data_IF_038172122888
#
_entry.id   IF_038172122888
#
_cell.length_a   1.000
_cell.length_b   1.000
_cell.length_c   1.000
_cell.angle_alpha   90.00
_cell.angle_beta   90.00
_cell.angle_gamma   90.00
#
_symmetry.space_group_name_H-M   'P 1'
#
loop_
_entity.id
_entity.type
_entity.pdbx_description
1 polymer ?
#
# COMPACT_ATOMS: atom_id res chain seq x y z
N UNK A 1 20.09 -1.24 0.87
CA UNK A 1 19.63 -2.01 -0.51
C UNK A 1 17.56 -1.50 0.01
N UNK A 2 17.00 -1.65 -1.25
CA UNK A 2 15.62 -1.03 -1.12
C UNK A 2 14.54 -2.14 -1.95
N UNK A 3 14.15 -2.74 -0.82
CA UNK A 3 13.11 -3.81 -1.36
C UNK A 3 12.12 -3.00 -1.65
N UNK A 4 11.32 -3.39 -2.68
CA UNK A 4 9.81 -3.01 -3.26
C UNK A 4 9.02 -4.19 -3.18
N UNK A 5 7.66 -4.11 -2.87
CA UNK A 5 6.61 -4.73 -2.76
C UNK A 5 5.60 -5.00 -4.08
N UNK A 6 5.39 -5.53 -4.86
CA UNK A 6 4.51 -4.89 -6.23
C UNK A 6 2.69 -5.13 -5.30
N UNK A 7 1.73 -4.31 -6.13
CA UNK A 7 1.00 -4.15 -5.64
C UNK A 7 -0.19 -5.18 -6.70
N UNK A 8 -1.38 -5.48 -6.81
CA UNK A 8 -2.29 -5.47 -7.74
C UNK A 8 -3.48 -6.29 -7.36
N UNK A 9 -4.09 -5.89 -5.79
CA UNK A 9 -5.51 -6.09 -5.64
C UNK A 9 -5.63 -7.72 -4.52
N UNK A 10 -6.43 -8.42 -4.26
CA UNK A 10 -6.50 -9.69 -3.62
C UNK A 10 -7.73 -10.29 -4.44
N UNK A 11 -8.06 -12.04 -3.96
CA UNK A 11 -8.94 -12.84 -3.85
C UNK A 11 -9.41 -12.97 -2.62
N UNK A 12 -10.50 -13.03 -2.32
CA UNK A 12 -11.24 -13.44 -0.92
C UNK A 12 -12.43 -15.14 -0.79
N UNK A 13 -12.71 -14.98 -1.89
CA UNK A 13 -13.46 -16.33 -1.97
C UNK A 13 -12.69 -17.55 -3.37
N UNK A 14 -12.61 -18.80 -3.28
CA UNK A 14 -12.45 -19.65 -4.19
C UNK A 14 -12.62 -19.30 -5.60
N UNK A 15 -13.91 -18.78 -6.35
CA UNK A 15 -13.90 -18.69 -7.41
C UNK A 15 -12.89 -17.22 -7.46
N UNK A 16 -13.13 -16.13 -7.12
CA UNK A 16 -12.27 -15.05 -7.73
C UNK A 16 -10.59 -15.35 -7.76
N UNK A 17 -10.30 -16.49 -6.37
CA UNK A 17 -8.69 -16.70 -6.12
C UNK A 17 -8.62 -18.14 -7.63
N UNK A 18 -9.12 -18.96 -7.72
CA UNK A 18 -8.94 -19.68 -9.30
C UNK A 18 -8.93 -18.67 -10.66
N UNK A 19 -10.17 -17.59 -10.51
CA UNK A 19 -9.93 -16.83 -11.13
C UNK A 19 -8.32 -15.62 -11.57
N UNK A 20 -7.68 -15.75 -10.23
CA UNK A 20 -6.61 -15.29 -10.13
C UNK A 20 -5.41 -16.17 -10.61
N UNK A 21 -5.64 -17.53 -9.93
CA UNK A 21 -4.47 -18.26 -10.06
C UNK A 21 -4.12 -18.23 -11.73
N UNK A 22 -4.88 -18.22 -12.65
CA UNK A 22 -4.91 -18.08 -14.22
C UNK A 22 -4.26 -16.76 -14.60
N UNK A 23 -3.87 -15.75 -13.80
CA UNK A 23 -3.25 -14.67 -14.17
C UNK A 23 -2.07 -14.29 -13.67
N UNK A 24 -1.11 -13.55 -14.28
CA UNK A 24 0.26 -12.78 -13.60
C UNK A 24 0.13 -12.69 -11.67
N UNK A 25 -1.12 -12.33 -11.90
CA UNK A 25 -1.13 -12.25 -10.31
C UNK A 25 -1.54 -13.40 -9.28
N UNK A 26 -1.50 -14.69 -10.07
CA UNK A 26 -1.23 -15.58 -9.25
C UNK A 26 -0.78 -16.83 -10.12
N UNK A 27 0.09 -16.68 -11.02
CA UNK A 27 1.07 -17.25 -11.22
C UNK A 27 2.26 -16.83 -11.96
N UNK A 28 3.46 -17.08 -11.37
CA UNK A 28 4.65 -16.63 -12.26
C UNK A 28 4.81 -17.35 -13.78
N UNK A 29 4.15 -18.32 -14.45
CA UNK A 29 4.03 -18.71 -15.47
C UNK A 29 3.54 -17.74 -16.58
N UNK A 30 2.61 -16.45 -16.22
CA UNK A 30 2.04 -15.44 -16.60
C UNK A 30 2.91 -14.27 -16.66
N UNK A 31 3.76 -13.83 -15.44
CA UNK A 31 4.63 -13.13 -15.54
C UNK A 31 5.75 -12.59 -17.07
N UNK A 32 5.99 -11.31 -16.95
CA UNK A 32 7.08 -10.71 -17.53
C UNK A 32 7.96 -10.83 -16.91
N UNK A 33 9.52 -11.52 -17.77
CA UNK A 33 10.45 -11.62 -17.33
C UNK A 33 11.63 -10.38 -16.81
N UNK A 34 11.15 -9.50 -17.64
CA UNK A 34 11.56 -8.10 -17.23
C UNK A 34 10.66 -7.15 -16.90
N UNK A 35 11.12 -6.36 -15.70
CA UNK A 35 10.03 -5.19 -14.81
C UNK A 35 10.80 -3.95 -15.06
N UNK A 36 10.61 -2.56 -15.75
CA UNK A 36 10.90 -1.56 -15.27
C UNK A 36 10.96 -0.76 -14.42
N UNK A 37 12.48 0.14 -14.03
CA UNK A 37 12.31 0.66 -12.85
C UNK A 37 12.53 2.15 -12.81
N UNK A 38 11.10 2.76 -12.49
CA UNK A 38 10.78 3.75 -12.35
C UNK A 38 10.62 4.65 -11.20
N UNK A 39 10.68 6.34 -10.97
CA UNK A 39 10.07 6.51 -9.67
C UNK A 39 11.50 6.49 -8.74
N UNK A 40 10.95 6.33 -7.62
CA UNK A 40 11.63 5.42 -6.76
C UNK A 40 12.93 4.19 -7.08
N UNK A 41 12.67 3.67 -7.99
CA UNK A 41 13.83 2.39 -8.38
C UNK A 41 14.15 3.16 -9.41
N UNK A 42 14.42 4.09 -9.87
CA UNK A 42 15.01 4.67 -11.22
C UNK A 42 16.62 4.75 -10.56
N UNK A 43 17.57 4.47 -11.22
CA UNK A 43 19.15 4.72 -10.93
C UNK A 43 19.30 5.90 -11.64
N UNK A 44 18.80 6.69 -12.60
CA UNK A 44 19.15 8.02 -12.90
C UNK A 44 19.02 9.26 -11.37
N UNK A 45 19.81 9.81 -10.55
CA UNK A 45 19.72 10.96 -9.91
C UNK A 45 19.17 11.71 -9.94
N UNK A 46 18.76 12.18 -11.53
CA UNK A 46 17.75 13.21 -11.75
C UNK A 46 16.64 12.96 -11.63
N UNK A 47 16.21 11.48 -11.51
CA UNK A 47 14.96 10.69 -11.26
C UNK A 47 14.54 10.37 -10.38
N UNK A 48 15.78 10.09 -9.35
CA UNK A 48 15.31 9.31 -8.28
C UNK A 48 17.19 9.89 -7.21
N UNK A 49 16.91 11.40 -6.48
CA UNK A 49 18.31 11.02 -6.33
C UNK A 49 18.74 11.05 -4.59
N UNK A 50 18.02 10.40 -4.26
CA UNK A 50 18.71 9.67 -2.74
C UNK A 50 18.51 8.44 -2.78
N UNK A 51 17.81 7.67 -3.94
CA UNK A 51 18.13 6.38 -3.83
C UNK A 51 18.70 5.80 -5.35
N UNK A 52 18.95 7.01 -6.40
CA UNK A 52 19.45 5.96 -7.34
C UNK A 52 20.42 4.96 -7.47
N UNK A 53 21.28 5.04 -6.72
CA UNK A 53 23.00 4.14 -6.42
C UNK A 53 22.30 2.76 -5.68
N UNK A 54 21.37 2.83 -5.19
CA UNK A 54 21.08 1.25 -4.62
C UNK A 54 20.58 0.35 -4.99
N UNK A 55 20.62 -1.21 -4.33
CA UNK A 55 21.17 -2.44 -4.99
C UNK A 55 18.88 -2.19 -4.77
N UNK A 56 18.69 -2.89 -5.57
CA UNK A 56 17.26 -2.65 -5.74
C UNK A 56 16.30 -3.78 -6.03
N UNK A 57 15.07 -4.38 -5.44
CA UNK A 57 14.52 -5.49 -5.80
C UNK A 57 13.63 -5.35 -5.70
N UNK A 58 12.66 -5.79 -6.43
CA UNK A 58 11.35 -5.91 -6.84
C UNK A 58 10.64 -7.16 -6.83
N UNK A 59 10.18 -7.40 -5.42
CA UNK A 59 9.34 -8.53 -5.04
C UNK A 59 7.97 -8.63 -6.21
N UNK A 60 7.56 -9.79 -6.72
CA UNK A 60 6.84 -9.94 -7.86
C UNK A 60 5.53 -10.65 -7.09
N UNK A 61 4.42 -9.73 -6.88
CA UNK A 61 2.93 -10.69 -6.31
C UNK A 61 2.19 -11.68 -6.68
N UNK A 62 1.94 -12.60 -6.19
CA UNK A 62 1.34 -13.38 -6.83
C UNK A 62 0.21 -14.43 -5.53
N UNK A 63 0.69 -14.14 -4.56
CA UNK A 63 -0.28 -14.84 -3.59
C UNK A 63 -1.65 -14.55 -3.10
N UNK A 64 -1.67 -13.23 -3.15
CA UNK A 64 -3.69 -12.76 -2.77
C UNK A 64 -3.72 -12.29 -2.15
N UNK A 65 -2.83 -12.43 -1.10
CA UNK A 65 -2.77 -12.13 0.42
C UNK A 65 -1.99 -11.14 0.95
N UNK A 66 -1.32 -10.00 0.02
CA UNK A 66 -0.17 -9.26 0.43
C UNK A 66 1.59 -9.67 1.37
N UNK A 67 1.14 -11.12 0.80
CA UNK A 67 2.18 -12.44 1.42
C UNK A 67 2.54 -12.62 2.50
N UNK A 68 0.89 -12.36 3.17
CA UNK A 68 0.55 -12.92 4.42
C UNK A 68 -0.08 -14.37 4.71
N UNK A 69 -0.75 -14.78 3.25
CA UNK A 69 -1.94 -16.09 3.28
C UNK A 69 -0.41 -17.44 3.56
N UNK A 70 -1.19 -18.41 4.37
CA UNK A 70 -0.08 -19.60 4.72
C UNK A 70 -1.50 -20.90 4.39
N UNK A 71 -2.33 -21.64 3.73
CA UNK A 71 -3.47 -22.07 3.71
C UNK A 71 -3.34 -23.07 2.26
N UNK A 72 -3.70 -24.48 2.40
CA UNK A 72 -3.91 -25.04 1.41
C UNK A 72 -5.94 -25.18 1.33
N UNK A 73 -6.28 -24.76 0.19
CA UNK A 73 -7.57 -25.07 -0.20
C UNK A 73 -7.60 -26.16 -1.38
N UNK A 74 -8.50 -27.17 -0.69
CA UNK A 74 -8.50 -28.28 -1.43
C UNK A 74 -9.74 -29.44 -1.30
N UNK A 75 -11.04 -29.33 -2.32
CA UNK A 75 -12.19 -29.77 -2.75
C UNK A 75 -12.11 -30.75 -3.54
N UNK A 76 -11.53 -31.35 -3.97
CA UNK A 76 -10.97 -32.73 -4.68
C UNK A 76 -11.49 -32.01 -6.25
N UNK A 77 -11.88 -31.19 -6.48
CA UNK A 77 -11.95 -30.84 -8.05
C UNK A 77 -11.14 -29.39 -7.87
N UNK A 78 -10.51 -28.71 -7.15
CA UNK A 78 -9.88 -27.44 -6.96
C UNK A 78 -9.26 -27.28 -6.21
N UNK A 79 -7.56 -27.29 -6.53
CA UNK A 79 -6.52 -26.74 -5.50
C UNK A 79 -5.90 -25.58 -5.45
N UNK A 80 -5.70 -25.06 -4.43
CA UNK A 80 -5.31 -23.56 -4.69
C UNK A 80 -3.92 -23.82 -3.29
N UNK A 81 -3.19 -22.69 -3.53
CA UNK A 81 -2.25 -22.93 -2.52
C UNK A 81 -1.48 -21.26 -2.20
N UNK A 82 -2.58 -21.31 -0.44
CA UNK A 82 -1.95 -20.00 -0.45
C UNK A 82 -0.32 -19.60 0.22
N UNK A 83 0.21 -19.49 -0.22
CA UNK A 83 2.03 -19.63 -0.23
C UNK A 83 2.86 -18.21 0.21
N UNK A 84 1.95 -16.86 0.51
CA UNK A 84 2.12 -15.78 0.88
C UNK A 84 3.35 -15.41 1.82
N UNK A 85 3.47 -16.04 2.61
CA UNK A 85 4.09 -15.96 3.86
C UNK A 85 5.58 -16.81 3.63
N UNK A 86 5.57 -17.81 2.84
CA UNK A 86 6.37 -18.95 2.52
C UNK A 86 7.18 -18.22 1.12
N UNK A 87 6.90 -17.31 0.27
CA UNK A 87 7.35 -17.01 -0.63
C UNK A 87 8.09 -15.57 0.03
N UNK A 88 7.45 -15.32 0.97
CA UNK A 88 8.21 -13.60 1.33
C UNK A 88 9.55 -14.14 2.38
N UNK A 89 9.35 -15.61 3.23
CA UNK A 89 10.94 -16.11 4.07
C UNK A 89 11.97 -16.42 2.91
N UNK A 90 11.18 -16.83 1.58
CA UNK A 90 12.00 -17.73 0.74
C UNK A 90 12.64 -16.65 -0.15
N UNK A 91 12.36 -15.62 -0.47
CA UNK A 91 12.75 -14.07 -1.07
C UNK A 91 13.57 -13.59 -0.14
N UNK A 92 13.31 -13.52 1.12
CA UNK A 92 14.37 -12.51 2.20
C UNK A 92 15.58 -13.55 2.61
N UNK A 93 15.62 -14.84 2.55
CA UNK A 93 16.86 -15.62 2.59
C UNK A 93 17.45 -15.77 1.55
N UNK A 94 17.14 -15.28 0.68
CA UNK A 94 17.73 -15.50 -1.08
C UNK A 94 18.53 -13.99 -1.10
N UNK A 95 17.67 -13.14 -0.23
CA UNK A 95 18.28 -11.71 -0.99
C UNK A 95 19.54 -11.55 0.69
N UNK A 96 19.69 -12.56 1.63
CA UNK A 96 20.54 -12.32 2.68
C UNK A 96 21.81 -12.42 2.27
N UNK A 97 22.28 -13.09 1.13
CA UNK A 97 23.80 -13.49 0.90
C UNK A 97 23.91 -12.96 -0.38
N UNK A 98 22.94 -11.97 -1.21
CA UNK A 98 23.13 -11.19 -1.92
C UNK A 98 22.95 -9.43 -1.83
N UNK A 99 23.73 -9.66 -0.19
CA UNK A 99 24.25 -8.33 0.09
C UNK A 99 23.08 -7.87 1.30
N UNK A 100 21.92 -8.33 1.14
CA UNK A 100 21.03 -7.66 2.43
C UNK A 100 20.98 -7.77 3.73
N UNK A 101 22.12 -8.84 4.06
CA UNK A 101 22.70 -9.33 5.73
C UNK A 101 23.54 -8.53 5.97
N UNK A 102 24.11 -7.20 4.83
CA UNK A 102 25.19 -6.94 4.95
C UNK A 102 25.19 -5.22 5.00
N UNK A 103 23.39 -5.08 4.95
CA UNK A 103 23.32 -3.80 4.41
C UNK A 103 23.10 -2.77 6.00
N UNK A 104 23.73 -2.18 5.61
CA UNK A 104 23.51 -0.55 6.73
C UNK A 104 22.52 0.21 6.30
N UNK A 105 22.00 0.52 5.13
CA UNK A 105 20.60 0.88 4.93
C UNK A 105 19.71 0.62 4.30
N UNK A 106 18.80 0.18 4.32
CA UNK A 106 17.35 -0.73 4.20
C UNK A 106 16.06 0.41 3.87
N UNK A 107 15.18 -0.49 2.90
CA UNK A 107 14.05 0.66 2.99
C UNK A 107 13.28 -1.02 2.51
N UNK A 108 12.03 -0.75 3.25
CA UNK A 108 11.01 -1.60 2.57
C UNK A 108 9.73 -0.99 2.25
N UNK A 109 9.63 -1.30 0.80
CA UNK A 109 7.90 -0.50 0.34
C UNK A 109 7.78 -1.31 -0.36
N UNK A 110 6.48 -0.68 -1.00
CA UNK A 110 5.41 -1.42 -1.53
C UNK A 110 4.12 -0.34 -1.95
N UNK A 111 3.74 -0.82 -3.39
CA UNK A 111 2.21 -0.29 -3.23
C UNK A 111 0.87 -0.99 -3.46
N UNK A 112 -0.17 -0.11 -3.33
CA UNK A 112 -1.51 -1.13 -3.05
C UNK A 112 -1.31 -2.44 -2.31
N UNK A 113 -1.55 -3.44 -2.76
CA UNK A 113 -1.77 -4.73 -2.43
C UNK A 113 -0.48 -4.88 -1.61
N UNK A 114 1.42 -4.49 -2.26
CA UNK A 114 2.13 -4.60 -1.53
C UNK A 114 2.69 -3.06 -0.25
N UNK A 115 1.86 -2.29 -0.90
CA UNK A 115 1.93 -1.50 0.25
C UNK A 115 1.44 -1.52 1.73
N UNK A 116 -0.10 -2.40 1.44
CA UNK A 116 -0.68 -3.11 2.75
C UNK A 116 0.46 -3.91 3.11
N UNK A 117 1.17 -4.90 2.58
CA UNK A 117 2.39 -6.04 2.90
C UNK A 117 2.99 -5.32 3.53
N UNK A 118 3.41 -3.71 3.52
CA UNK A 118 4.46 -3.07 5.06
C UNK A 118 4.29 -2.80 5.85
N UNK A 119 2.70 -2.94 5.95
CA UNK A 119 2.25 -3.43 7.48
C UNK A 119 2.81 -4.51 7.73
N UNK A 120 2.14 -5.25 7.26
CA UNK A 120 2.63 -7.20 7.70
C UNK A 120 3.79 -7.18 8.29
N UNK A 121 4.80 -6.48 7.35
CA UNK A 121 5.95 -7.66 6.95
C UNK A 121 7.10 -6.47 7.50
N UNK A 122 6.78 -5.39 7.79
CA UNK A 122 8.14 -4.21 8.55
C UNK A 122 8.60 -4.70 9.36
N UNK A 123 8.99 -5.26 10.63
CA UNK A 123 8.94 -5.36 11.55
C UNK A 123 9.82 -6.73 11.33
N UNK A 124 9.10 -7.79 10.54
CA UNK A 124 10.06 -8.76 9.97
C UNK A 124 11.24 -8.64 9.30
N UNK A 125 10.93 -7.97 8.61
CA UNK A 125 11.99 -7.45 7.73
C UNK A 125 13.04 -6.92 8.36
N UNK A 126 12.69 -5.67 9.59
CA UNK A 126 13.48 -5.27 10.15
C UNK A 126 14.39 -6.45 10.67
N UNK A 127 13.97 -7.72 11.37
CA UNK A 127 14.69 -8.45 12.17
C UNK A 127 15.83 -8.76 11.70
N UNK A 128 15.46 -9.51 10.07
CA UNK A 128 16.39 -10.35 9.23
C UNK A 128 17.69 -9.20 9.11
N UNK A 129 18.05 -7.84 9.14
CA UNK A 129 18.85 -7.02 8.72
C UNK A 129 20.27 -6.88 9.87
N UNK A 130 20.84 -6.38 10.29
CA UNK A 130 22.15 -6.07 11.14
C UNK A 130 21.28 -5.24 12.25
N UNK A 131 21.82 -5.36 13.79
CA UNK A 131 21.50 -4.55 14.56
C UNK A 131 21.58 -3.10 14.21
N UNK A 132 22.97 -2.80 13.80
CA UNK A 132 23.29 -1.27 13.41
C UNK A 132 22.94 -0.91 11.62
N UNK A 133 21.94 -1.52 11.24
CA UNK A 133 21.54 -1.03 10.34
C UNK A 133 19.95 -0.10 10.07
N UNK A 134 20.09 0.75 9.66
CA UNK A 134 18.92 1.73 9.27
C UNK A 134 17.86 1.13 8.24
N UNK A 135 16.96 0.59 9.16
CA UNK A 135 15.76 0.17 8.37
C UNK A 135 14.71 0.86 8.76
N UNK A 136 13.92 1.18 7.64
CA UNK A 136 12.59 2.36 7.75
C UNK A 136 12.01 1.07 6.58
N UNK A 137 10.38 1.62 6.83
CA UNK A 137 9.42 1.03 5.90
C UNK A 137 8.53 1.96 4.79
N UNK A 138 8.27 2.19 4.17
CA UNK A 138 7.11 2.90 3.19
C UNK A 138 5.89 2.16 2.76
N UNK A 139 4.91 2.40 3.30
CA UNK A 139 3.44 2.12 2.16
C UNK A 139 2.88 3.37 1.51
N UNK A 140 3.20 2.59 -0.34
CA UNK A 140 2.33 3.75 -1.29
C UNK A 140 1.36 3.02 -1.40
N UNK A 141 0.00 4.01 -1.36
CA UNK A 141 -1.69 3.43 -1.24
C UNK A 141 -1.71 2.42 -0.66
N UNK A 142 -0.89 2.03 0.84
CA UNK A 142 -1.31 0.92 1.29
C UNK A 142 -2.00 1.21 2.85
N UNK A 143 -2.63 2.07 2.89
CA UNK A 143 -3.49 2.55 4.32
C UNK A 143 -5.10 2.52 3.79
N UNK A 144 -5.73 1.32 3.38
CA UNK A 144 -6.76 0.81 3.41
C UNK A 144 -7.66 1.22 4.48
N UNK A 145 -9.01 1.68 4.45
CA UNK A 145 -9.86 2.06 5.95
C UNK A 145 -10.32 1.30 5.58
N UNK A 146 -11.04 0.58 6.75
CA UNK A 146 -12.40 -0.28 7.32
C UNK A 146 -13.70 1.27 7.24
N UNK A 147 -14.03 1.28 6.31
CA UNK A 147 -14.92 2.68 5.82
C UNK A 147 -15.95 1.76 5.66
N UNK A 148 -17.27 2.02 6.19
CA UNK A 148 -18.32 1.88 5.23
C UNK A 148 -18.75 2.54 3.75
N UNK A 149 -19.17 2.00 2.64
CA UNK A 149 -19.80 2.25 1.30
C UNK A 149 -21.14 3.23 1.83
N UNK A 150 -21.09 3.97 0.61
CA UNK A 150 -22.30 5.05 0.35
C UNK A 150 -23.79 4.20 0.68
N UNK A 151 -23.94 2.61 0.82
CA UNK A 151 -25.17 2.11 1.01
C UNK A 151 -24.92 1.79 2.37
N UNK A 152 -23.85 2.52 3.20
CA UNK A 152 -24.21 2.02 4.64
C UNK A 152 -23.04 0.49 5.33
N UNK A 153 -22.88 0.03 4.40
CA UNK A 153 -22.44 -1.66 4.35
C UNK A 153 -20.48 -1.68 4.67
N UNK A 154 -20.00 -2.57 4.94
CA UNK A 154 -18.98 -3.10 5.65
C UNK A 154 -18.43 -3.58 4.48
N UNK A 155 -18.75 -3.65 3.25
CA UNK A 155 -18.41 -4.38 2.19
C UNK A 155 -16.56 -4.45 2.12
N UNK A 156 -15.60 -3.96 2.54
CA UNK A 156 -14.37 -4.38 2.47
C UNK A 156 -14.17 -4.87 4.04
N UNK A 157 -14.32 -4.53 4.80
CA UNK A 157 -14.59 -5.73 6.25
C UNK A 157 -14.44 -6.74 5.86
N UNK A 158 -15.92 -7.56 5.17
CA UNK A 158 -16.36 -8.58 4.92
C UNK A 158 -15.40 -9.42 3.70
N UNK A 159 -15.05 -8.28 2.33
CA UNK A 159 -14.21 -9.13 2.13
C UNK A 159 -12.37 -8.98 2.53
N UNK A 160 -11.44 -8.65 3.52
CA UNK A 160 -11.22 -9.29 4.22
C UNK A 160 -11.10 -10.25 5.22
N UNK A 161 -12.31 -9.97 5.74
CA UNK A 161 -12.42 -11.37 6.60
C UNK A 161 -12.60 -12.57 5.85
N UNK A 162 -12.89 -13.02 4.62
CA UNK A 162 -12.94 -13.43 4.01
C UNK A 162 -11.45 -14.13 3.12
N UNK A 163 -10.96 -13.19 2.98
CA UNK A 163 -9.56 -13.45 2.52
C UNK A 163 -8.88 -13.62 3.70
N UNK A 164 -8.68 -13.14 4.69
CA UNK A 164 -8.17 -13.54 6.18
C UNK A 164 -8.84 -15.23 6.48
N UNK A 165 -9.92 -15.36 6.59
CA UNK A 165 -10.18 -17.12 6.90
C UNK A 165 -9.48 -17.67 5.65
N UNK A 166 -10.00 -17.75 4.19
CA UNK A 166 -9.88 -18.66 2.96
C UNK A 166 -8.09 -18.79 2.77
N UNK A 167 -7.37 -17.53 3.49
CA UNK A 167 -6.22 -17.93 3.16
C UNK A 167 -5.15 -18.29 4.18
N UNK A 168 -5.58 -18.21 5.63
CA UNK A 168 -5.14 -18.76 6.61
C UNK A 168 -3.95 -17.55 7.07
N UNK A 169 -4.46 -16.07 6.79
CA UNK A 169 -3.66 -14.97 6.99
C UNK A 169 -3.18 -14.69 8.24
N UNK A 170 -4.19 -14.80 9.18
CA UNK A 170 -4.40 -14.67 10.63
C UNK A 170 -2.99 -14.95 11.45
N UNK A 171 -2.71 -16.20 11.84
CA UNK A 171 -1.34 -16.71 12.11
C UNK A 171 0.00 -15.93 12.05
N UNK A 172 0.04 -15.09 9.93
CA UNK A 172 0.84 -14.43 10.17
C UNK A 172 0.85 -13.04 10.26
N UNK A 173 -0.25 -11.96 11.06
CA UNK A 173 -0.34 -10.77 11.52
C UNK A 173 -0.07 -10.72 12.50
N UNK A 174 0.50 -9.35 12.93
CA UNK A 174 0.78 -8.91 14.20
C UNK A 174 0.29 -9.29 15.26
N UNK A 175 0.66 -10.14 16.78
CA UNK A 175 0.36 -10.80 17.83
C UNK A 175 -0.64 -9.82 18.11
N UNK A 176 0.09 -8.92 18.80
CA UNK A 176 0.02 -8.10 19.96
C UNK A 176 -1.77 -7.16 19.21
N UNK A 177 -1.81 -6.52 17.74
CA UNK A 177 -3.12 -6.57 17.63
C UNK A 177 -3.96 -7.67 17.22
N UNK A 178 -3.79 -8.88 16.93
CA UNK A 178 -4.42 -9.92 17.04
C UNK A 178 -5.11 -10.62 18.57
N UNK A 179 -4.82 -10.46 19.32
CA UNK A 179 -4.70 -10.25 20.83
C UNK A 179 -6.00 -9.43 21.44
N UNK A 180 -6.72 -8.28 20.57
CA UNK A 180 -7.87 -7.89 20.70
C UNK A 180 -9.34 -8.11 20.40
N UNK A 181 -9.11 -9.06 20.20
CA UNK A 181 -10.55 -10.33 19.71
C UNK A 181 -11.18 -10.00 18.72
N UNK A 182 -10.70 -9.19 17.52
CA UNK A 182 -11.07 -9.54 16.53
C UNK A 182 -9.70 -9.78 15.23
N UNK A 183 -8.97 -10.94 15.14
CA UNK A 183 -7.84 -11.06 14.26
C UNK A 183 -8.13 -10.60 13.29
N UNK A 184 -8.77 -10.52 12.04
CA UNK A 184 -8.99 -10.13 10.73
C UNK A 184 -9.20 -8.75 10.56
N UNK A 185 -9.15 -8.06 11.83
CA UNK A 185 -9.14 -6.40 11.43
C UNK A 185 -7.84 -6.37 11.55
N UNK A 186 -6.85 -6.94 11.74
CA UNK A 186 -5.46 -6.48 11.82
C UNK A 186 -5.07 -6.73 10.43
N UNK A 187 -5.28 -7.18 9.66
CA UNK A 187 -5.29 -6.89 8.11
C UNK A 187 -5.23 -5.53 7.44
N UNK A 188 -6.21 -4.94 8.36
CA UNK A 188 -6.70 -3.45 7.98
C UNK A 188 -5.56 -2.43 8.65
N UNK A 189 -4.24 -1.33 7.73
CA UNK A 189 -3.79 -0.80 8.35
C UNK A 189 -3.90 -0.04 9.77
N UNK A 190 -5.27 0.39 9.75
CA UNK A 190 -5.85 1.38 11.08
C UNK A 190 -5.79 0.59 11.95
N UNK A 191 -5.86 -0.58 12.49
CA UNK A 191 -5.80 -1.27 13.64
C UNK A 191 -4.22 -2.16 14.07
N UNK A 192 -3.35 -2.57 12.51
CA UNK A 192 -1.97 -2.94 12.89
C UNK A 192 -1.04 -1.88 13.08
N UNK A 193 -0.81 -0.74 12.67
CA UNK A 193 0.05 0.29 12.57
C UNK A 193 0.16 0.88 13.84
N UNK A 194 -0.69 0.95 15.01
CA UNK A 194 0.05 1.46 16.21
C UNK A 194 0.70 0.36 17.42
N UNK A 195 1.13 -0.96 15.95
CA UNK A 195 1.73 -2.01 17.08
C UNK A 195 3.12 -1.78 16.06
N UNK A 196 3.23 -1.31 14.79
CA UNK A 196 4.61 -1.34 14.26
C UNK A 196 5.50 -0.42 15.01
N UNK A 197 6.85 -1.06 15.13
CA UNK A 197 7.59 -0.37 15.76
C UNK A 197 9.30 0.15 14.89
N UNK A 198 9.26 -0.22 14.03
CA UNK A 198 10.06 0.35 12.74
C UNK A 198 9.62 1.10 12.24
N UNK A 199 10.46 2.49 12.03
CA UNK A 199 10.29 3.92 11.79
C UNK A 199 9.18 3.53 10.49
N UNK A 200 8.16 4.24 9.89
CA UNK A 200 7.35 3.93 9.32
C UNK A 200 7.12 5.30 8.40
N UNK A 201 6.33 5.49 7.02
CA UNK A 201 6.51 6.33 6.04
C UNK A 201 4.93 5.75 5.40
N UNK A 202 3.92 6.73 5.91
CA UNK A 202 2.44 6.70 4.65
C UNK A 202 2.60 7.98 3.81
N UNK A 203 2.53 7.19 2.31
CA UNK A 203 2.13 7.49 1.29
C UNK A 203 1.13 7.51 0.86
N UNK A 204 -0.39 8.46 0.88
CA UNK A 204 -1.26 7.56 0.27
C UNK A 204 -1.90 9.47 -0.17
N UNK A 205 -2.78 9.09 -1.21
CA UNK A 205 -3.60 10.22 -1.43
C UNK A 205 -5.04 9.90 -0.58
N UNK A 206 -5.54 11.67 -0.46
CA UNK A 206 -6.39 11.43 0.14
C UNK A 206 -7.52 11.13 -0.54
N UNK A 207 -7.98 11.15 -1.67
CA UNK A 207 -9.03 10.79 -2.83
C UNK A 207 -8.37 9.37 -3.28
N UNK A 208 -7.61 8.28 -2.61
CA UNK A 208 -7.49 6.83 -3.03
C UNK A 208 -7.96 6.41 -4.45
N UNK A 209 -7.89 6.12 -5.67
CA UNK A 209 -9.00 5.79 -6.71
C UNK A 209 -9.17 4.06 -6.46
N UNK A 210 -8.74 3.70 -6.17
CA UNK A 210 -8.83 1.95 -5.58
C UNK A 210 -9.97 2.16 -4.53
N UNK A 211 -9.53 2.93 -3.32
CA UNK A 211 -11.00 2.66 -2.41
C UNK A 211 -11.88 3.48 -2.67
N UNK A 212 -11.92 4.96 -3.47
CA UNK A 212 -13.03 5.27 -4.11
C UNK A 212 -13.83 4.27 -5.17
N UNK A 213 -13.47 3.67 -5.98
CA UNK A 213 -14.03 3.11 -6.78
C UNK A 213 -14.53 1.53 -6.34
N UNK A 214 -13.79 0.83 -5.53
CA UNK A 214 -13.88 -0.65 -5.01
C UNK A 214 -14.28 -1.03 -3.23
N UNK A 215 -14.24 0.14 -2.37
CA UNK A 215 -14.54 0.42 -1.09
C UNK A 215 -15.61 1.54 -0.81
N UNK A 216 -15.40 2.61 -0.93
CA UNK A 216 -16.38 3.47 -1.08
C UNK A 216 -17.78 3.59 -1.65
N UNK A 217 -17.64 3.39 -3.19
CA UNK A 217 -18.64 3.17 -4.36
C UNK A 217 -18.62 1.79 -5.36
N UNK A 218 -18.42 0.80 -4.23
CA UNK A 218 -18.10 -0.39 -5.08
C UNK A 218 -19.47 -0.39 -6.19
N UNK A 219 -19.50 -1.19 -7.04
CA UNK A 219 -20.56 -1.17 -7.99
C UNK A 219 -21.49 -1.77 -7.44
N UNK A 220 -21.90 -2.79 -6.45
CA UNK A 220 -23.00 -3.00 -5.40
C UNK A 220 -23.64 -1.97 -4.40
N UNK A 221 -23.13 -1.20 -4.22
CA UNK A 221 -23.04 0.43 -3.39
C UNK A 221 -23.82 1.48 -4.55
N UNK A 222 -23.57 1.07 -5.52
CA UNK A 222 -24.29 2.19 -6.98
C UNK A 222 -24.87 1.75 -8.14
N UNK A 223 -26.25 0.65 -7.91
CA UNK A 223 -26.62 -0.23 -8.76
C UNK A 223 -26.90 0.84 -9.67
N UNK A 224 -27.75 1.80 -10.08
CA UNK A 224 -27.85 2.46 -10.67
C UNK A 224 -26.73 3.50 -11.49
N UNK A 225 -25.69 3.46 -11.29
CA UNK A 225 -24.48 3.87 -11.91
C UNK A 225 -24.64 5.71 -11.20
N UNK A 226 -25.00 6.11 -10.54
CA UNK A 226 -25.18 7.65 -10.07
C UNK A 226 -23.28 8.32 -10.05
N UNK A 227 -22.58 7.25 -9.69
CA UNK A 227 -21.36 7.60 -9.53
C UNK A 227 -20.37 7.41 -10.84
N UNK A 228 -21.06 7.35 -12.04
CA UNK A 228 -20.32 6.68 -12.96
C UNK A 228 -19.28 8.01 -13.61
N UNK A 229 -20.22 9.30 -13.96
CA UNK A 229 -19.29 10.07 -14.29
C UNK A 229 -18.48 10.75 -13.51
N UNK A 230 -18.37 10.85 -11.89
CA UNK A 230 -17.81 11.30 -10.70
C UNK A 230 -16.12 10.22 -10.75
N UNK A 231 -16.53 9.10 -10.75
CA UNK A 231 -15.43 8.05 -11.04
C UNK A 231 -14.58 8.47 -12.24
N UNK A 232 -15.39 8.74 -13.32
CA UNK A 232 -14.49 8.84 -14.43
C UNK A 232 -13.88 10.27 -14.78
N UNK A 233 -14.55 11.37 -14.02
CA UNK A 233 -13.90 12.66 -13.87
C UNK A 233 -14.03 13.17 -12.36
N UNK A 234 -13.14 13.51 -11.20
CA UNK A 234 -13.77 14.06 -10.18
C UNK A 234 -14.29 15.47 -10.46
N UNK A 235 -14.02 16.24 -11.94
CA UNK A 235 -14.54 17.72 -12.05
C UNK A 235 -16.05 17.23 -12.44
N UNK A 236 -16.58 16.08 -12.17
CA UNK A 236 -17.83 15.92 -12.65
C UNK A 236 -19.23 15.41 -11.28
N UNK A 237 -18.47 15.79 -10.71
CA UNK A 237 -18.52 14.92 -9.39
C UNK A 237 -19.62 16.15 -8.38
N UNK A 238 -20.96 16.29 -8.28
CA UNK A 238 -21.84 16.76 -7.80
C UNK A 238 -21.57 17.32 -6.21
N UNK A 239 -22.25 18.07 -5.97
CA UNK A 239 -21.73 18.42 -4.53
C UNK A 239 -22.00 17.28 -3.53
N UNK A 240 -22.83 16.67 -3.49
CA UNK A 240 -23.36 15.39 -2.46
C UNK A 240 -21.70 14.47 -2.72
N UNK A 241 -21.60 14.09 -3.81
CA UNK A 241 -20.75 13.11 -4.44
C UNK A 241 -19.43 13.99 -3.70
N UNK A 242 -18.85 15.03 -3.67
CA UNK A 242 -18.26 15.86 -3.13
C UNK A 242 -17.93 16.34 -1.92
N UNK A 243 -19.15 16.17 -1.15
CA UNK A 243 -18.99 16.29 0.14
C UNK A 243 -19.22 14.41 1.11
N UNK A 244 -19.30 13.57 0.45
CA UNK A 244 -18.99 12.36 0.59
C UNK A 244 -17.89 11.99 0.57
N UNK A 245 -16.99 12.24 -0.56
CA UNK A 245 -15.47 12.40 -0.71
C UNK A 245 -14.83 12.78 0.27
N UNK A 246 -15.21 14.12 0.54
CA UNK A 246 -14.84 15.01 1.63
C UNK A 246 -15.19 14.35 3.11
N UNK A 247 -15.91 13.44 3.41
CA UNK A 247 -15.61 12.74 4.62
C UNK A 247 -15.30 11.78 4.63
N UNK A 248 -15.04 10.68 3.45
CA UNK A 248 -13.69 9.87 3.49
C UNK A 248 -12.80 10.36 4.07
N UNK A 249 -11.97 11.45 2.75
CA UNK A 249 -11.20 12.02 3.58
C UNK A 249 -10.85 12.38 4.85
N UNK A 250 -11.62 13.19 5.40
CA UNK A 250 -11.76 13.08 7.18
C UNK A 250 -11.42 12.18 8.30
N UNK A 251 -12.61 10.64 7.47
CA UNK A 251 -12.34 9.99 8.03
C UNK A 251 -10.62 8.81 8.33
N UNK A 252 -10.25 9.46 6.85
CA UNK A 252 -8.51 9.28 7.36
C UNK A 252 -8.00 9.69 7.92
N UNK A 253 -7.88 11.15 7.83
CA UNK A 253 -7.02 11.94 8.57
C UNK A 253 -7.43 12.00 9.95
N UNK A 254 -8.49 11.87 11.06
CA UNK A 254 -8.66 11.12 11.96
C UNK A 254 -8.53 10.02 12.47
N UNK A 255 -8.11 8.64 11.49
CA UNK A 255 -7.54 7.18 11.77
C UNK A 255 -6.30 7.96 11.81
N UNK A 256 -5.42 8.70 10.89
CA UNK A 256 -3.85 8.93 11.15
C UNK A 256 -3.31 9.72 11.67
N UNK A 257 -4.51 10.61 12.78
CA UNK A 257 -4.29 11.57 13.47
C UNK A 257 -3.04 10.84 14.68
N UNK A 258 -3.00 9.67 15.64
CA UNK A 258 -2.60 9.30 16.52
C UNK A 258 -1.06 9.21 16.00
N UNK A 259 -0.74 8.43 14.15
CA UNK A 259 0.22 8.20 13.87
C UNK A 259 1.18 9.52 13.62
N UNK A 260 0.14 10.82 13.32
CA UNK A 260 0.54 12.00 12.80
C UNK A 260 1.01 12.66 13.91
N UNK A 261 0.47 12.63 15.64
CA UNK A 261 0.95 13.23 16.79
C UNK A 261 1.70 12.80 17.21
N UNK A 262 2.14 11.17 17.46
CA UNK A 262 2.84 10.59 18.27
C UNK A 262 4.21 10.48 18.27
N UNK A 263 4.96 11.40 17.29
CA UNK A 263 6.58 10.75 17.21
C UNK A 263 7.21 11.16 16.25
N UNK A 264 8.30 12.09 15.83
CA UNK A 264 9.28 12.35 14.98
C UNK A 264 9.93 11.89 13.92
N UNK A 265 9.62 10.47 14.36
CA UNK A 265 10.54 9.44 13.62
C UNK A 265 9.64 8.73 12.04
N UNK A 266 8.58 8.97 12.46
CA UNK A 266 7.24 8.62 11.40
C UNK A 266 7.45 9.92 10.18
N UNK A 267 7.05 9.58 9.04
CA UNK A 267 6.66 10.10 8.01
C UNK A 267 5.46 10.15 7.09
N UNK A 268 5.06 10.94 6.48
CA UNK A 268 4.13 11.16 5.87
C UNK A 268 3.35 12.06 5.19
N UNK A 269 2.84 11.76 4.00
CA UNK A 269 2.82 12.24 2.64
C UNK A 269 1.23 12.19 2.34
N UNK A 270 0.40 12.89 2.62
CA UNK A 270 -0.95 12.82 2.26
C UNK A 270 -1.61 14.05 1.12
N UNK A 271 -1.41 13.98 -0.09
CA UNK A 271 -1.66 14.78 -1.16
C UNK A 271 -3.28 14.33 -1.58
N UNK A 272 -4.02 15.57 -2.20
CA UNK A 272 -5.09 15.66 -2.68
C UNK A 272 -5.44 15.37 -4.49
N UNK A 273 -4.51 14.41 -4.56
CA UNK A 273 -4.93 13.80 -5.83
C UNK A 273 -5.88 12.57 -5.95
N UNK A 274 -6.30 12.66 -6.97
CA UNK A 274 -7.19 11.19 -7.52
C UNK A 274 -6.13 10.66 -7.99
N UNK A 275 -4.92 9.58 -7.05
CA UNK A 275 -4.88 8.41 -7.84
C UNK A 275 -4.11 7.34 -6.45
N UNK A 276 -3.49 6.15 -7.53
CA UNK A 276 -3.03 5.26 -6.79
C UNK A 276 -1.75 4.98 -7.42
N UNK A 277 -0.64 4.48 -6.37
CA UNK A 277 0.56 4.11 -6.57
C UNK A 277 1.32 5.53 -7.04
N UNK A 278 1.86 6.13 -6.18
CA UNK A 278 2.71 6.99 -6.40
C UNK A 278 4.28 7.48 -6.61
N UNK A 279 4.74 6.07 -6.16
CA UNK A 279 6.49 6.12 -5.52
C UNK A 279 6.53 5.20 -6.99
N UNK A 280 6.42 4.61 -7.69
CA UNK A 280 6.62 4.11 -8.93
C UNK A 280 6.80 4.83 -10.42
N UNK A 281 5.63 5.93 -10.59
CA UNK A 281 5.84 6.58 -11.80
C UNK A 281 6.64 7.75 -11.42
N UNK A 282 7.50 7.96 -12.45
CA UNK A 282 8.29 8.87 -12.04
C UNK A 282 7.25 10.44 -12.32
N UNK A 283 6.50 10.47 -12.83
CA UNK A 283 5.28 11.99 -13.00
C UNK A 283 4.74 12.17 -11.46
N UNK A 284 4.80 11.40 -11.02
CA UNK A 284 4.11 11.52 -9.42
C UNK A 284 5.43 11.77 -8.31
N UNK A 285 6.57 10.61 -8.71
CA UNK A 285 7.90 11.04 -7.83
C UNK A 285 8.45 12.04 -8.07
N UNK A 286 9.20 12.51 -8.79
CA UNK A 286 9.99 13.30 -8.96
C UNK A 286 10.34 14.34 -10.31
N UNK A 287 9.18 14.08 -11.08
CA UNK A 287 9.08 15.15 -12.33
C UNK A 287 9.06 17.02 -12.14
N UNK A 288 9.43 17.53 -12.49
CA UNK A 288 9.31 18.91 -12.63
C UNK A 288 7.75 19.33 -12.30
N UNK A 289 6.77 18.66 -12.90
CA UNK A 289 5.29 18.77 -12.80
C UNK A 289 4.20 18.12 -11.76
N UNK A 290 5.32 17.17 -11.00
CA UNK A 290 4.70 16.39 -10.10
C UNK A 290 4.09 16.75 -8.99
N UNK A 291 2.91 16.10 -8.08
CA UNK A 291 2.59 16.43 -6.96
C UNK A 291 2.87 17.19 -6.17
N UNK A 292 2.67 18.09 -5.51
CA UNK A 292 3.49 18.99 -4.71
C UNK A 292 2.47 19.35 -3.21
N UNK A 293 2.57 19.46 -1.77
CA UNK A 293 2.38 19.55 -0.91
C UNK A 293 3.46 20.38 -0.20
N UNK A 294 2.93 21.62 -0.12
CA UNK A 294 3.68 22.79 0.69
C UNK A 294 4.80 22.71 0.00
N UNK A 295 4.98 22.73 -1.19
CA UNK A 295 6.09 23.11 -2.09
C UNK A 295 7.14 22.09 -2.33
N UNK A 296 6.56 20.86 -1.37
CA UNK A 296 7.16 18.98 -1.67
C UNK A 296 6.99 18.44 -2.41
N UNK A 297 7.98 17.89 -3.56
CA UNK A 297 7.76 16.83 -4.15
C UNK A 297 7.21 15.28 -3.16
N UNK A 298 6.90 14.28 -3.42
CA UNK A 298 6.96 13.09 -3.02
C UNK A 298 8.15 12.66 -2.58
N UNK A 299 9.47 12.89 -3.63
CA UNK A 299 10.78 12.31 -3.89
C UNK A 299 11.61 13.02 -2.39
N UNK A 300 10.84 14.95 -2.46
CA UNK A 300 12.29 14.99 -1.77
C UNK A 300 11.47 14.36 0.16
N UNK A 301 10.01 14.59 0.51
CA UNK A 301 9.33 14.37 1.74
C UNK A 301 9.93 13.03 1.96
N UNK A 302 9.81 11.73 1.28
CA UNK A 302 10.65 10.04 1.82
C UNK A 302 11.92 10.41 1.61
N UNK A 303 12.81 11.47 0.85
CA UNK A 303 13.92 11.37 1.04
C UNK A 303 14.65 12.07 2.20
N UNK A 304 13.90 13.13 2.68
CA UNK A 304 13.83 13.89 3.79
C UNK A 304 13.87 13.10 5.46
N UNK A 305 12.69 12.20 5.43
CA UNK A 305 12.63 11.67 6.03
C UNK A 305 13.38 10.33 6.71
N UNK A 306 13.61 9.72 5.50
CA UNK A 306 14.43 8.45 5.23
C UNK A 306 15.88 9.32 5.88
N UNK A 307 16.63 9.77 5.30
CA UNK A 307 18.02 10.13 5.81
C UNK A 307 17.64 11.17 6.81
N UNK A 308 16.40 11.44 7.87
CA UNK A 308 16.38 12.13 8.64
C UNK A 308 16.76 13.78 8.64
N UNK A 309 16.86 14.11 7.89
CA UNK A 309 16.89 15.54 7.35
C UNK A 309 16.30 16.66 8.31
N UNK A 310 15.01 16.07 8.05
CA UNK A 310 13.56 16.85 8.82
C UNK A 310 12.51 16.00 8.76
N UNK A 311 11.44 16.54 10.05
CA UNK A 311 10.62 16.26 10.10
C UNK A 311 9.38 15.86 8.63
N UNK A 312 9.29 15.02 8.08
CA UNK A 312 8.56 15.52 6.99
C UNK A 312 7.37 14.46 7.16
N UNK A 313 5.64 15.56 7.35
CA UNK A 313 4.68 15.22 7.62
C UNK A 313 3.41 16.02 7.37
N UNK A 314 3.10 15.96 5.47
CA UNK A 314 2.85 16.80 4.78
C UNK A 314 1.32 16.08 4.72
N UNK A 315 0.50 17.46 5.03
CA UNK A 315 -1.07 16.95 4.34
C UNK A 315 -1.50 18.01 3.29
N UNK A 316 -2.22 17.71 2.58
CA UNK A 316 -2.56 18.91 1.67
C UNK A 316 -4.43 19.23 2.06
N UNK A 317 -4.22 20.47 1.44
CA UNK A 317 -5.60 21.20 1.45
C UNK A 317 -6.77 19.96 1.11
N UNK A 318 -7.96 20.30 1.02
CA UNK A 318 -9.27 19.14 0.54
C UNK A 318 -9.45 19.79 -0.83
N UNK A 319 -9.19 18.74 -1.97
CA UNK A 319 -10.01 18.80 -3.71
C UNK A 319 -10.82 19.80 -3.52
N UNK A 320 -10.83 20.88 -4.58
CA UNK A 320 -10.06 20.69 -5.69
C UNK A 320 -8.91 22.00 -5.63
N UNK A 321 -8.52 22.06 -4.22
CA UNK A 321 -7.66 23.06 -4.00
C UNK A 321 -5.65 22.54 -4.56
N UNK A 322 -5.30 21.49 -4.62
CA UNK A 322 -4.42 21.18 -5.43
C UNK A 322 -4.08 21.90 -6.77
N UNK A 323 -3.64 22.33 -7.25
CA UNK A 323 -3.42 22.62 -8.98
C UNK A 323 -2.19 22.03 -9.35
N UNK A 324 -1.56 21.17 -8.57
CA UNK A 324 -0.22 20.70 -9.06
C UNK A 324 -0.16 18.67 -9.25
N UNK A 325 -1.90 18.35 -8.95
CA UNK A 325 -2.40 17.05 -9.22
C UNK A 325 -2.74 17.41 -10.61
N UNK A 326 -1.76 16.64 -11.71
CA UNK A 326 -2.51 15.99 -13.21
C UNK A 326 -2.27 14.72 -13.05
N UNK A 327 -2.98 14.19 -14.34
CA UNK A 327 -2.78 12.72 -14.01
C UNK A 327 -3.99 11.93 -13.29
N UNK A 328 -4.88 12.92 -13.48
CA UNK A 328 -6.36 12.76 -11.92
C UNK A 328 -6.68 11.05 -12.78
N UNK A 329 -6.73 9.86 -11.94
CA UNK A 329 -7.13 8.47 -12.12
C UNK A 329 -6.45 7.89 -12.45
N UNK A 330 -4.80 7.85 -12.21
CA UNK A 330 -4.07 6.73 -12.57
C UNK A 330 -3.82 5.87 -11.17
#
# INVERSE_FOLDING_TARGET
MHVIIQGGGWCNDVKSCLDRASTRHGSTLHMSKVEVFSGILSNNASFNPDFYNWNRVKLRYCDGASFAGDAVFDNGTSLLYFRGQRIWKAIIHDLLPKGLGQARKALLSGCSAGGLATFVHCDDFTSYLPANASVKCLSDAGFFLDARDIAMNHSMRYFYKSLVYLQGVEKNLNKNCTSSGYPELCFFPQYVLPYIKTPYFILNTAYDVYQFHHILVPPAADPHGHWYHCKLSPKDCNAVQIATLQGFRRYMLETLRPFYMNSTSRGMFINSCFAHCQSESQDTWFALDSPRVLNKTIAQAVGDWYFSRRISKEIDCAYPCDSSCHNQLS
#
